data_IF_624094130347
#
_entry.id   IF_624094130347
#
_cell.length_a   1.000
_cell.length_b   1.000
_cell.length_c   1.000
_cell.angle_alpha   90.00
_cell.angle_beta   90.00
_cell.angle_gamma   90.00
#
_symmetry.space_group_name_H-M   'P 1'
#
loop_
_entity.id
_entity.type
_entity.pdbx_description
1 polymer ?
#
# COMPACT_ATOMS: atom_id res chain seq x y z
N UNK A 1 18.09 -1.33 15.85
CA UNK A 1 17.09 -1.38 15.19
C UNK A 1 16.17 -0.66 15.40
N UNK A 2 15.14 0.29 15.01
CA UNK A 2 14.69 1.03 15.56
C UNK A 2 13.27 0.51 15.23
N UNK A 3 12.83 0.48 17.08
CA UNK A 3 11.30 -0.19 16.78
C UNK A 3 10.22 0.71 15.57
N UNK A 4 9.46 0.17 14.98
CA UNK A 4 8.33 0.85 13.87
C UNK A 4 7.37 1.02 15.00
N UNK A 5 6.05 1.90 15.32
CA UNK A 5 5.43 1.80 16.48
C UNK A 5 4.47 2.38 15.37
N UNK A 6 3.15 1.54 14.89
CA UNK A 6 2.02 1.93 14.46
C UNK A 6 1.09 2.83 15.51
N UNK A 7 1.00 4.06 15.50
CA UNK A 7 -0.26 5.12 16.42
C UNK A 7 -0.78 5.32 15.63
N UNK A 8 -2.05 5.58 16.10
CA UNK A 8 -3.00 6.66 15.33
C UNK A 8 -2.62 8.35 16.10
N UNK A 9 -3.16 9.30 15.46
CA UNK A 9 -2.55 10.69 16.10
C UNK A 9 -3.44 10.90 17.26
N UNK A 10 -4.38 10.36 17.63
CA UNK A 10 -5.00 10.12 19.24
C UNK A 10 -4.44 9.68 20.16
N UNK A 11 -3.75 8.69 19.89
CA UNK A 11 -2.66 7.57 20.29
C UNK A 11 -1.52 8.77 21.24
N UNK A 12 -1.02 9.12 19.86
CA UNK A 12 0.23 10.52 20.18
C UNK A 12 -0.38 11.46 21.20
N UNK A 13 -1.31 11.86 20.65
CA UNK A 13 -2.11 13.14 22.03
C UNK A 13 -1.95 12.71 23.48
N UNK A 14 -2.39 11.11 23.85
CA UNK A 14 -2.16 10.89 25.01
C UNK A 14 -1.09 10.74 25.43
N UNK A 15 -0.08 10.17 24.73
CA UNK A 15 1.29 10.29 25.15
C UNK A 15 2.13 11.42 25.61
N UNK A 16 1.62 12.44 24.61
CA UNK A 16 2.20 14.03 24.71
C UNK A 16 1.73 14.39 26.41
N UNK A 17 0.33 14.27 26.42
CA UNK A 17 -0.56 14.44 27.61
C UNK A 17 0.02 13.96 28.77
N UNK A 18 0.71 12.35 28.87
CA UNK A 18 0.85 11.50 29.88
C UNK A 18 2.70 11.86 30.13
N UNK A 19 3.57 12.51 29.20
CA UNK A 19 4.64 13.08 29.17
C UNK A 19 4.89 14.55 30.27
N UNK A 20 3.91 15.36 29.52
CA UNK A 20 3.89 16.63 30.17
C UNK A 20 3.31 16.25 31.47
N UNK A 21 2.55 15.39 32.12
CA UNK A 21 2.14 15.08 33.35
C UNK A 21 3.28 14.85 34.06
N UNK A 22 3.75 13.86 33.62
CA UNK A 22 4.89 13.07 34.53
C UNK A 22 5.99 14.53 34.07
N UNK A 23 5.94 15.59 33.38
CA UNK A 23 6.89 16.67 34.37
C UNK A 23 7.88 16.52 33.08
N UNK A 24 8.14 15.81 32.32
CA UNK A 24 8.87 15.96 30.73
C UNK A 24 8.40 16.87 29.76
N UNK A 25 9.29 16.74 28.82
CA UNK A 25 8.63 17.62 27.42
C UNK A 25 9.09 16.80 26.51
N UNK A 26 7.68 17.02 25.57
CA UNK A 26 7.35 16.36 24.25
C UNK A 26 7.07 17.45 23.21
N UNK A 27 8.04 18.14 22.90
CA UNK A 27 8.14 18.93 22.02
C UNK A 27 8.30 18.17 20.69
N UNK A 28 9.23 17.58 20.59
CA UNK A 28 9.39 17.09 19.10
C UNK A 28 8.93 16.28 19.17
N UNK A 29 7.14 14.97 19.91
CA UNK A 29 6.51 14.36 19.56
C UNK A 29 5.18 15.90 18.74
N UNK A 30 4.93 16.67 19.87
CA UNK A 30 4.35 17.63 19.37
C UNK A 30 4.82 18.33 17.54
N UNK A 31 5.51 18.25 17.18
CA UNK A 31 6.63 19.00 15.91
C UNK A 31 5.75 17.00 14.81
N UNK A 32 6.19 16.23 15.81
CA UNK A 32 6.03 14.90 14.76
C UNK A 32 4.49 14.89 14.60
N UNK A 33 3.88 15.30 15.33
CA UNK A 33 2.09 14.87 14.96
C UNK A 33 1.55 15.98 14.40
N UNK A 34 1.94 17.64 13.99
CA UNK A 34 1.99 18.11 13.88
C UNK A 34 2.52 18.23 12.13
N UNK A 35 3.41 17.39 11.61
CA UNK A 35 4.21 17.34 10.23
C UNK A 35 2.77 15.97 9.82
N UNK A 36 2.60 14.79 10.98
CA UNK A 36 1.98 13.74 10.07
C UNK A 36 0.23 14.39 9.84
N UNK A 37 -0.06 15.71 10.74
CA UNK A 37 -1.21 16.60 10.42
C UNK A 37 -1.22 16.76 9.30
N UNK A 38 -0.21 17.17 8.62
CA UNK A 38 -0.04 17.71 7.70
C UNK A 38 -0.08 17.17 6.43
N UNK A 39 -1.03 17.36 5.50
CA UNK A 39 -1.54 16.81 4.75
C UNK A 39 -0.53 16.66 3.34
N UNK A 40 0.38 17.11 3.10
CA UNK A 40 1.85 16.91 2.35
C UNK A 40 2.64 15.76 2.98
N UNK A 41 2.77 15.89 4.04
CA UNK A 41 3.36 14.75 4.59
C UNK A 41 2.65 13.31 4.53
N UNK A 42 1.51 13.28 4.53
CA UNK A 42 0.40 12.40 4.01
C UNK A 42 0.50 11.70 2.51
N UNK A 43 0.17 12.86 1.82
CA UNK A 43 0.74 12.53 0.31
C UNK A 43 2.36 12.10 0.01
N UNK A 44 3.12 12.42 0.27
CA UNK A 44 4.74 12.09 -0.17
C UNK A 44 4.34 10.74 0.71
N UNK A 45 4.02 10.10 1.76
CA UNK A 45 3.99 8.77 2.14
C UNK A 45 2.45 8.09 1.87
N UNK A 46 2.29 8.13 0.52
CA UNK A 46 1.37 7.20 0.11
C UNK A 46 0.71 5.82 0.71
N UNK A 47 -0.42 6.00 1.03
CA UNK A 47 -1.21 4.89 2.01
C UNK A 47 -0.80 3.29 0.72
N UNK A 48 -0.54 2.96 1.48
CA UNK A 48 -0.12 1.01 1.16
C UNK A 48 -1.74 1.01 0.41
N UNK A 49 -1.69 0.77 -0.70
CA UNK A 49 -2.82 0.51 -1.69
C UNK A 49 -3.01 -0.90 -1.04
N UNK A 50 -4.58 -1.22 -1.27
CA UNK A 50 -4.98 -2.57 -1.17
C UNK A 50 -4.50 -3.74 -2.14
N UNK A 51 -4.24 -4.72 -1.65
CA UNK A 51 -3.81 -5.44 -2.73
C UNK A 51 -4.87 -5.56 -3.56
N UNK A 52 -5.92 -5.35 -3.41
CA UNK A 52 -7.40 -5.21 -4.85
C UNK A 52 -7.32 -4.32 -5.62
N UNK A 53 -6.70 -3.07 -4.80
CA UNK A 53 -6.43 -1.93 -5.66
C UNK A 53 -5.66 -1.39 -6.33
N UNK A 54 -4.38 -1.74 -6.01
CA UNK A 54 -2.92 -2.19 -6.81
C UNK A 54 -3.04 -3.33 -7.83
N UNK A 55 -4.19 -4.21 -7.93
CA UNK A 55 -4.37 -5.41 -8.85
C UNK A 55 -5.51 -4.47 -9.46
N UNK A 56 -6.32 -3.55 -9.31
CA UNK A 56 -7.28 -2.86 -10.23
C UNK A 56 -6.34 -1.59 -11.26
N UNK A 57 -5.54 -1.09 -10.50
CA UNK A 57 -4.50 -0.09 -11.23
C UNK A 57 -3.90 -0.69 -11.99
N UNK A 58 -2.97 -1.60 -11.76
CA UNK A 58 -2.15 -2.12 -12.82
C UNK A 58 -3.17 -2.99 -14.01
N UNK A 59 -4.34 -3.81 -13.54
CA UNK A 59 -4.85 -4.44 -14.82
C UNK A 59 -5.58 -2.75 -15.61
N UNK A 60 -5.71 -1.45 -14.86
CA UNK A 60 -6.53 -0.54 -16.10
C UNK A 60 -5.52 -0.21 -16.98
N UNK A 61 -3.51 -0.27 -16.62
CA UNK A 61 -2.78 -0.31 -17.15
C UNK A 61 -2.47 -1.21 -18.32
N UNK A 62 -3.13 -2.58 -18.32
CA UNK A 62 -2.80 -3.53 -18.97
C UNK A 62 -3.54 -4.26 -19.91
N UNK A 63 -3.07 -4.03 -20.99
CA UNK A 63 -3.60 -4.62 -22.42
C UNK A 63 -4.78 -6.12 -22.45
N UNK A 64 -6.10 -5.50 -21.85
CA UNK A 64 -7.07 -6.31 -21.67
C UNK A 64 -7.67 -7.38 -23.38
N UNK A 65 -7.29 -8.61 -23.94
CA UNK A 65 -7.25 -8.93 -24.76
C UNK A 65 -8.41 -9.90 -24.76
N UNK A 66 -9.55 -10.48 -25.57
CA UNK A 66 -10.52 -10.67 -26.00
C UNK A 66 -10.54 -11.51 -26.90
N UNK A 67 -11.03 -13.04 -27.07
CA UNK A 67 -10.85 -13.70 -27.71
C UNK A 67 -11.00 -15.90 -27.57
N UNK A 68 -11.71 -15.96 -28.31
CA UNK A 68 -12.17 -17.77 -27.95
C UNK A 68 -11.15 -18.70 -27.73
N UNK A 69 -10.01 -18.69 -28.05
CA UNK A 69 -8.69 -19.32 -27.56
C UNK A 69 -7.28 -18.70 -27.21
N UNK A 70 -7.67 -17.92 -26.45
CA UNK A 70 -6.16 -17.26 -25.89
C UNK A 70 -5.98 -18.10 -24.73
N UNK A 71 -4.32 -18.42 -25.16
CA UNK A 71 -3.42 -19.52 -24.55
C UNK A 71 -2.63 -18.48 -23.70
N UNK A 72 -2.55 -18.55 -21.88
CA UNK A 72 -2.15 -18.07 -20.74
C UNK A 72 -0.45 -17.90 -21.53
N UNK A 73 0.64 -17.26 -21.48
CA UNK A 73 2.00 -17.38 -21.82
C UNK A 73 2.65 -18.02 -20.71
N UNK A 74 2.10 -18.03 -19.17
CA UNK A 74 3.07 -18.70 -17.67
C UNK A 74 2.39 -20.03 -17.42
N UNK A 75 0.76 -20.38 -17.83
CA UNK A 75 0.23 -21.85 -17.85
C UNK A 75 -0.21 -22.56 -18.31
N UNK A 76 -0.02 -21.91 -19.88
CA UNK A 76 -0.42 -22.59 -20.91
C UNK A 76 -1.92 -22.86 -21.11
N UNK A 77 -2.87 -22.57 -20.21
CA UNK A 77 -4.44 -23.05 -20.25
C UNK A 77 -5.00 -21.86 -21.05
N UNK A 78 -6.19 -22.31 -21.63
CA UNK A 78 -6.96 -21.31 -22.63
C UNK A 78 -8.11 -20.97 -21.96
N UNK A 79 -8.18 -19.20 -22.19
CA UNK A 79 -9.21 -18.60 -21.28
C UNK A 79 -10.28 -17.72 -22.57
N UNK A 80 -10.85 -17.44 -22.47
CA UNK A 80 -11.70 -15.82 -22.99
C UNK A 80 -11.48 -14.82 -23.05
N UNK A 81 -10.55 -14.36 -22.42
CA UNK A 81 -9.74 -13.19 -21.95
C UNK A 81 -8.38 -13.13 -21.29
N UNK A 82 -7.48 -12.50 -21.64
CA UNK A 82 -6.27 -12.60 -21.36
C UNK A 82 -5.86 -11.21 -21.05
N UNK A 83 -5.25 -10.92 -19.75
CA UNK A 83 -4.22 -9.69 -19.40
C UNK A 83 -2.69 -9.62 -20.01
N UNK A 84 -2.71 -8.54 -20.42
CA UNK A 84 -1.61 -8.45 -21.17
C UNK A 84 -0.37 -10.11 -21.34
N UNK A 85 -1.69 -10.99 -22.30
CA UNK A 85 -1.33 -12.41 -22.46
C UNK A 85 -0.79 -13.46 -21.57
N UNK A 86 -1.32 -12.96 -19.97
CA UNK A 86 -1.53 -13.77 -18.93
C UNK A 86 -2.95 -14.17 -18.64
N UNK A 87 -3.58 -15.05 -18.14
CA UNK A 87 -4.83 -15.21 -17.42
C UNK A 87 -4.87 -14.24 -15.89
N UNK A 88 -6.16 -14.26 -15.36
CA UNK A 88 -6.41 -13.70 -14.47
C UNK A 88 -5.21 -14.17 -12.83
N UNK A 89 -5.11 -15.16 -13.13
CA UNK A 89 -4.77 -15.91 -12.04
C UNK A 89 -3.13 -15.82 -11.91
N UNK A 90 -2.37 -15.77 -12.97
CA UNK A 90 -0.95 -15.64 -13.35
C UNK A 90 -0.79 -14.19 -13.42
N UNK A 91 -1.56 -13.31 -14.00
CA UNK A 91 -1.12 -12.08 -13.41
C UNK A 91 -1.38 -11.32 -12.38
N UNK A 92 -2.21 -11.80 -11.26
CA UNK A 92 -2.18 -11.23 -9.79
C UNK A 92 -1.06 -12.25 -9.22
N UNK A 93 -0.43 -13.70 -9.12
CA UNK A 93 0.12 -13.85 -8.86
C UNK A 93 2.29 -13.76 -9.48
N UNK A 94 1.92 -12.40 -10.38
CA UNK A 94 3.21 -11.97 -10.93
C UNK A 94 3.07 -10.73 -10.63
N UNK A 95 1.38 -9.95 -10.14
CA UNK A 95 1.92 -8.35 -9.90
C UNK A 95 2.08 -8.20 -8.58
N UNK A 96 1.34 -9.02 -7.74
CA UNK A 96 1.33 -8.83 -6.17
C UNK A 96 2.42 -8.90 -5.62
N UNK A 97 3.64 -9.47 -6.12
CA UNK A 97 5.18 -8.88 -5.56
C UNK A 97 5.86 -8.19 -6.05
N UNK A 98 5.25 -7.46 -7.48
CA UNK A 98 5.62 -5.90 -7.76
C UNK A 98 4.89 -5.02 -6.76
N UNK A 99 3.76 -5.16 -5.94
CA UNK A 99 3.38 -4.30 -5.08
C UNK A 99 5.16 -3.77 -4.32
N UNK A 100 4.89 -2.63 -3.95
CA UNK A 100 6.14 -2.05 -2.89
C UNK A 100 5.57 -2.40 -2.05
N UNK A 101 6.46 -3.36 -1.31
CA UNK A 101 6.27 -3.70 0.48
C UNK A 101 6.99 -2.46 0.73
N UNK A 102 6.38 -1.63 1.70
CA UNK A 102 6.41 -0.63 2.35
C UNK A 102 6.97 -1.29 3.34
N UNK A 103 8.18 -1.59 3.60
CA UNK A 103 8.84 -2.54 4.58
C UNK A 103 8.39 -2.44 6.04
N UNK A 104 7.17 -3.35 6.26
CA UNK A 104 6.45 -3.14 7.49
C UNK A 104 7.62 -3.07 8.57
#
# INVERSE_FOLDING_TARGET
MPAIVKLSLQEIDKIIADIEASGGDAEELKKTRAEVADSKWLAKHEKPLGEEEFLAEKRAQAKVEYGTDLECMICHKKFDHLVSGTCEVCFREWMLPLKTKTRA
#
